data_IF_535698079490
#
_entry.id   IF_535698079490
#
_cell.length_a   1.000
_cell.length_b   1.000
_cell.length_c   1.000
_cell.angle_alpha   90.00
_cell.angle_beta   90.00
_cell.angle_gamma   90.00
#
_symmetry.space_group_name_H-M   'P 1'
#
loop_
_entity.id
_entity.type
_entity.pdbx_description
1 polymer ?
#
# COMPACT_ATOMS: atom_id res chain seq x y z
N UNK A 1 -2.23 17.70 5.03
CA UNK A 1 -3.77 17.29 5.28
C UNK A 1 -3.88 15.51 5.53
N UNK A 2 -4.54 15.51 5.79
CA UNK A 2 -5.22 13.79 5.30
C UNK A 2 -5.03 13.74 4.19
N UNK A 3 -4.00 12.43 3.78
CA UNK A 3 -3.47 12.24 2.57
C UNK A 3 -4.11 10.55 2.31
N UNK A 4 -4.33 10.14 1.11
CA UNK A 4 -4.92 8.85 0.68
C UNK A 4 -3.60 8.50 -0.18
N UNK A 5 -2.79 7.58 -0.13
CA UNK A 5 -1.61 7.45 -1.12
C UNK A 5 -2.56 5.86 -2.10
N UNK A 6 -1.96 6.11 -3.53
CA UNK A 6 -2.48 4.75 -4.23
C UNK A 6 -1.57 5.01 -5.38
N UNK A 7 -1.21 3.66 -5.82
CA UNK A 7 -0.37 3.29 -6.86
C UNK A 7 -0.82 2.94 -8.40
N UNK A 8 -0.75 3.13 -9.36
CA UNK A 8 -0.99 2.90 -10.92
C UNK A 8 -1.04 1.39 -11.30
N UNK A 9 -0.36 1.01 -10.25
CA UNK A 9 -0.32 -0.48 -10.19
C UNK A 9 -1.45 -1.52 -9.35
N UNK A 10 -1.90 -0.59 -8.54
CA UNK A 10 -3.52 -1.41 -7.35
C UNK A 10 -4.60 -0.63 -8.14
N UNK A 11 -4.93 -0.20 -9.01
CA UNK A 11 -6.28 0.11 -10.34
C UNK A 11 -6.60 -0.91 -10.79
N UNK A 12 -7.93 -1.10 -10.77
CA UNK A 12 -8.26 -2.05 -11.14
C UNK A 12 -8.96 -1.49 -13.01
N UNK A 13 -9.41 -2.63 -13.93
CA UNK A 13 -9.59 -2.87 -15.35
C UNK A 13 -11.05 -2.11 -15.30
N UNK A 14 -11.87 -2.23 -14.44
CA UNK A 14 -13.14 -1.91 -14.01
C UNK A 14 -13.30 -0.21 -13.21
N UNK A 15 -12.35 0.52 -12.57
CA UNK A 15 -12.28 1.69 -12.08
C UNK A 15 -12.61 2.88 -13.45
N UNK A 16 -13.62 3.33 -12.81
CA UNK A 16 -14.29 4.38 -13.44
C UNK A 16 -13.61 5.72 -13.30
N UNK A 17 -12.86 6.03 -12.22
CA UNK A 17 -12.78 7.09 -11.62
C UNK A 17 -11.75 6.78 -10.35
N UNK A 18 -10.63 7.92 -10.33
CA UNK A 18 -9.96 7.89 -8.84
C UNK A 18 -10.79 7.60 -7.37
N UNK A 19 -11.80 7.71 -7.47
CA UNK A 19 -13.13 7.50 -6.50
C UNK A 19 -13.43 6.11 -5.84
N UNK A 20 -13.27 5.37 -7.43
CA UNK A 20 -13.38 3.74 -7.28
C UNK A 20 -12.33 3.61 -6.54
N UNK A 21 -10.83 2.94 -6.81
CA UNK A 21 -10.04 3.08 -6.30
C UNK A 21 -9.79 3.53 -4.61
N UNK A 22 -10.08 4.60 -4.77
CA UNK A 22 -10.10 5.30 -3.09
C UNK A 22 -11.10 4.64 -2.25
N UNK A 23 -12.72 4.18 -2.48
CA UNK A 23 -13.32 3.65 -1.91
C UNK A 23 -12.97 2.13 -1.79
N UNK A 24 -12.27 1.17 -2.33
CA UNK A 24 -12.12 0.56 -2.49
C UNK A 24 -10.46 -0.09 -1.33
N UNK A 25 -9.81 0.69 -1.40
CA UNK A 25 -8.46 1.43 -0.11
C UNK A 25 -8.95 1.33 1.03
N UNK A 26 -9.85 2.61 0.96
CA UNK A 26 -10.40 2.72 2.17
C UNK A 26 -11.46 2.10 2.99
N UNK A 27 -12.39 0.55 2.15
CA UNK A 27 -12.85 -0.27 2.67
C UNK A 27 -12.03 -1.40 3.11
N UNK A 28 -10.48 -1.19 2.36
CA UNK A 28 -9.48 -2.38 2.72
C UNK A 28 -8.93 -2.24 4.24
N UNK A 29 -8.97 -0.62 4.36
CA UNK A 29 -8.19 -0.08 5.60
C UNK A 29 -8.96 0.00 6.62
N UNK A 30 -10.08 0.16 6.37
CA UNK A 30 -11.12 0.13 7.53
C UNK A 30 -11.75 -1.49 8.06
N UNK A 31 -11.20 -2.30 7.25
CA UNK A 31 -11.57 -3.97 7.69
C UNK A 31 -10.31 -4.35 8.57
N UNK A 32 -9.15 -3.93 8.17
CA UNK A 32 -7.84 -4.26 8.85
C UNK A 32 -8.00 -2.98 10.46
N UNK A 33 -8.49 -1.89 10.57
CA UNK A 33 -8.41 -0.92 11.76
C UNK A 33 -9.83 -1.99 12.53
N UNK A 34 -10.76 -2.49 11.78
CA UNK A 34 -12.02 -3.13 12.45
C UNK A 34 -11.70 -4.06 12.88
N UNK A 35 -10.67 -4.58 12.41
CA UNK A 35 -10.06 -6.68 12.73
C UNK A 35 -10.34 -6.61 14.78
N UNK A 36 -10.64 -7.90 15.28
CA UNK A 36 -11.01 -7.45 16.57
C UNK A 36 -9.60 -7.90 17.22
N UNK A 37 -9.32 -6.58 18.41
CA UNK A 37 -8.61 -6.94 19.26
C UNK A 37 -9.39 -7.18 20.39
N UNK A 38 -8.49 -8.46 20.81
CA UNK A 38 -9.38 -9.47 21.79
C UNK A 38 -8.95 -8.05 23.62
N UNK A 39 -8.42 -6.97 23.42
CA UNK A 39 -8.04 -6.59 24.88
C UNK A 39 -8.87 -4.79 24.63
N UNK A 40 -9.58 -4.89 23.25
CA UNK A 40 -10.18 -3.33 22.94
C UNK A 40 -11.28 -3.81 21.68
N UNK A 41 -12.40 -3.03 22.04
CA UNK A 41 -13.62 -2.92 21.33
C UNK A 41 -13.27 -1.98 20.24
N UNK A 42 -13.46 -2.78 19.12
CA UNK A 42 -13.00 -2.00 17.65
C UNK A 42 -13.65 -1.15 17.46
N UNK A 43 -13.41 -0.05 16.72
CA UNK A 43 -14.13 1.50 16.10
C UNK A 43 -15.66 1.28 15.75
N UNK A 44 -16.88 1.47 16.42
CA UNK A 44 -17.51 1.42 15.54
C UNK A 44 -17.81 2.59 14.63
N UNK A 45 -18.67 2.02 13.44
CA UNK A 45 -18.97 2.61 11.91
C UNK A 45 -17.94 3.05 11.02
N UNK A 46 -16.83 2.09 11.51
CA UNK A 46 -15.65 1.93 10.09
C UNK A 46 -16.38 2.09 8.76
N UNK A 47 -17.09 0.90 8.87
CA UNK A 47 -17.99 0.12 7.00
C UNK A 47 -18.03 1.43 6.05
N UNK A 48 -18.82 2.25 6.99
CA UNK A 48 -18.96 3.47 6.08
C UNK A 48 -18.16 5.18 5.87
N UNK A 49 -16.71 4.74 6.07
CA UNK A 49 -15.73 5.33 5.41
C UNK A 49 -15.46 5.74 4.25
N UNK A 50 -16.43 6.30 3.37
CA UNK A 50 -16.54 6.96 1.76
C UNK A 50 -15.19 8.05 1.87
N UNK A 51 -14.43 8.11 0.78
CA UNK A 51 -13.90 9.19 0.67
C UNK A 51 -14.29 10.44 0.21
N UNK A 52 -15.73 10.34 -0.43
CA UNK A 52 -16.51 11.71 0.21
C UNK A 52 -16.71 12.21 1.40
N UNK A 53 -16.89 11.46 2.12
CA UNK A 53 -17.01 11.69 3.62
C UNK A 53 -15.71 11.91 4.42
N UNK A 54 -14.94 10.97 3.78
CA UNK A 54 -13.86 11.69 4.50
C UNK A 54 -12.95 13.25 3.92
N UNK A 55 -12.87 13.52 2.63
CA UNK A 55 -13.20 14.77 2.34
C UNK A 55 -14.24 16.00 2.80
N UNK A 56 -15.27 15.50 3.02
CA UNK A 56 -16.10 16.35 3.78
C UNK A 56 -15.67 16.39 4.85
N UNK A 57 -14.97 15.51 6.18
CA UNK A 57 -14.32 15.78 7.26
C UNK A 57 -13.46 16.77 7.04
N UNK A 58 -12.19 16.57 6.14
CA UNK A 58 -10.91 16.66 5.90
C UNK A 58 -11.33 18.72 5.93
N UNK A 59 -12.24 19.21 5.01
CA UNK A 59 -12.73 20.42 4.99
C UNK A 59 -13.74 20.80 5.69
N UNK A 60 -14.65 20.12 6.88
CA UNK A 60 -14.80 20.68 8.04
C UNK A 60 -13.61 21.06 9.15
N UNK A 61 -12.49 20.48 9.15
CA UNK A 61 -10.92 20.52 9.81
C UNK A 61 -10.54 21.75 8.59
N UNK A 62 -11.12 22.48 8.01
CA UNK A 62 -9.95 23.25 7.41
C UNK A 62 -9.19 23.38 6.14
N UNK A 63 -8.54 21.81 6.13
CA UNK A 63 -7.98 21.29 5.25
C UNK A 63 -8.48 20.53 3.78
N UNK A 64 -8.25 20.37 3.16
CA UNK A 64 -8.75 19.42 1.53
C UNK A 64 -7.97 17.95 1.84
N UNK A 65 -8.97 17.12 1.33
CA UNK A 65 -7.92 15.60 1.47
C UNK A 65 -7.13 15.63 -0.03
N UNK A 66 -6.28 14.87 0.32
CA UNK A 66 -4.90 14.83 -0.49
C UNK A 66 -5.04 13.42 -1.26
N UNK A 67 -5.06 13.73 -2.12
CA UNK A 67 -4.31 12.13 -3.10
C UNK A 67 -3.00 12.31 -3.57
N UNK A 68 -2.66 11.06 -3.61
CA UNK A 68 -1.79 11.22 -4.48
C UNK A 68 -1.77 9.66 -4.92
N UNK A 69 -1.62 9.70 -6.28
CA UNK A 69 -1.24 9.12 -7.25
C UNK A 69 0.01 8.38 -8.03
N UNK A 70 0.53 7.58 -7.53
CA UNK A 70 1.99 7.19 -7.95
C UNK A 70 1.98 5.79 -8.67
N UNK A 71 2.97 6.34 -9.90
CA UNK A 71 3.18 5.38 -11.19
C UNK A 71 2.31 4.87 -11.86
N UNK A 72 1.29 6.35 -12.08
CA UNK A 72 -0.06 5.98 -13.09
C UNK A 72 0.59 5.52 -14.14
N UNK A 73 1.70 5.47 -15.11
CA UNK A 73 2.00 4.27 -16.19
C UNK A 73 1.96 2.90 -15.58
N UNK A 74 1.81 2.20 -14.90
CA UNK A 74 1.59 1.42 -14.19
C UNK A 74 0.21 0.88 -14.15
N UNK A 75 -0.79 1.63 -14.73
CA UNK A 75 -2.16 1.03 -14.50
C UNK A 75 -2.37 0.34 -15.58
N UNK A 76 -3.32 -0.84 -15.27
CA UNK A 76 -4.23 -1.59 -16.46
C UNK A 76 -4.36 -1.38 -17.45
N UNK A 77 -3.91 -1.90 -19.06
CA UNK A 77 -3.91 -1.10 -20.01
C UNK A 77 -5.26 -0.84 -20.75
N UNK A 78 -6.60 -1.61 -20.17
CA UNK A 78 -7.64 -1.38 -20.20
C UNK A 78 -8.26 -0.14 -20.00
N UNK A 79 -8.00 0.23 -18.60
CA UNK A 79 -7.44 1.43 -17.93
C UNK A 79 -7.26 2.51 -19.05
N UNK A 80 -5.91 2.31 -19.34
CA UNK A 80 -5.04 3.44 -20.23
C UNK A 80 -5.64 3.66 -21.42
N UNK A 81 -6.39 2.50 -21.92
CA UNK A 81 -7.33 3.01 -23.26
C UNK A 81 -8.48 3.89 -23.02
N UNK A 82 -8.85 3.95 -21.95
CA UNK A 82 -10.23 4.79 -21.70
C UNK A 82 -9.33 5.72 -20.93
N UNK A 83 -8.62 6.34 -20.87
CA UNK A 83 -7.77 7.65 -20.07
C UNK A 83 -8.51 8.63 -20.30
N UNK A 84 -9.34 9.58 -21.45
CA UNK A 84 -10.02 10.64 -21.39
C UNK A 84 -11.58 10.60 -20.25
N UNK A 85 -12.04 9.38 -20.47
CA UNK A 85 -13.53 9.07 -19.63
C UNK A 85 -12.86 9.31 -18.20
N UNK A 86 -11.87 8.24 -17.77
CA UNK A 86 -11.30 8.51 -17.02
C UNK A 86 -10.75 9.38 -16.18
N UNK A 87 -10.57 10.18 -16.93
CA UNK A 87 -9.93 11.33 -15.98
C UNK A 87 -10.96 12.59 -15.80
N UNK A 88 -12.14 12.65 -17.11
CA UNK A 88 -12.97 13.28 -16.79
C UNK A 88 -13.87 13.32 -15.57
N UNK A 89 -14.34 11.63 -14.96
CA UNK A 89 -15.10 11.21 -13.90
C UNK A 89 -14.03 11.52 -13.21
N UNK A 90 -12.44 11.64 -12.65
CA UNK A 90 -11.68 11.50 -11.65
C UNK A 90 -11.57 12.93 -11.35
N UNK A 91 -11.64 13.91 -12.57
CA UNK A 91 -11.89 15.67 -12.60
C UNK A 91 -13.39 16.12 -11.48
N UNK A 92 -13.78 15.33 -12.40
CA UNK A 92 -15.79 15.44 -11.36
C UNK A 92 -15.54 15.24 -10.55
N UNK A 93 -15.33 14.50 -9.68
CA UNK A 93 -14.95 13.89 -8.37
C UNK A 93 -14.57 14.51 -7.46
N UNK A 94 -13.16 14.98 -8.15
CA UNK A 94 -12.10 15.86 -7.49
C UNK A 94 -12.95 17.36 -7.43
N UNK A 95 -13.44 17.94 -7.78
CA UNK A 95 -14.25 19.18 -7.58
C UNK A 95 -15.46 19.07 -6.78
N UNK A 96 -16.52 18.01 -7.09
CA UNK A 96 -17.77 18.02 -6.15
C UNK A 96 -17.07 17.81 -4.66
N UNK A 97 -15.90 17.14 -4.34
CA UNK A 97 -15.30 16.85 -2.72
C UNK A 97 -14.36 17.75 -2.82
N UNK A 98 -13.80 18.72 -3.34
CA UNK A 98 -12.84 19.30 -3.01
C UNK A 98 -11.68 18.70 -2.97
N UNK A 99 -11.13 17.62 -3.26
CA UNK A 99 -10.07 16.53 -3.37
C UNK A 99 -8.94 17.25 -4.26
N UNK A 100 -7.17 17.55 -3.52
CA UNK A 100 -6.51 17.90 -4.20
C UNK A 100 -5.70 16.49 -4.69
N UNK A 101 -5.95 16.26 -6.14
CA UNK A 101 -4.79 15.29 -6.51
C UNK A 101 -3.55 15.67 -6.89
N UNK A 102 -2.21 14.92 -6.35
CA UNK A 102 -1.02 15.16 -6.83
C UNK A 102 -0.94 13.70 -7.56
N UNK A 103 0.34 13.57 -8.67
CA UNK A 103 0.53 12.49 -9.90
C UNK A 103 2.40 12.30 -9.37
N UNK A 104 2.43 11.50 -8.67
CA UNK A 104 4.02 11.14 -9.08
C UNK A 104 4.34 10.20 -10.32
N UNK A 105 4.33 10.74 -11.35
CA UNK A 105 4.73 9.82 -12.76
C UNK A 105 6.11 10.83 -13.20
N UNK A 106 6.05 9.65 -14.14
CA UNK A 106 7.45 10.44 -15.57
C UNK A 106 6.72 11.41 -16.41
N UNK A 107 7.69 12.08 -17.08
CA UNK A 107 7.83 13.42 -17.66
C UNK A 107 6.53 12.95 -19.15
N UNK A 108 7.06 12.02 -19.22
CA UNK A 108 6.61 11.17 -20.75
C UNK A 108 5.31 10.97 -20.73
N UNK A 109 5.07 10.36 -19.77
CA UNK A 109 3.63 10.14 -18.89
C UNK A 109 2.16 11.42 -18.83
N UNK A 110 3.09 12.26 -17.90
CA UNK A 110 2.41 13.85 -17.72
C UNK A 110 2.17 14.21 -19.00
N UNK A 111 2.91 14.38 -19.94
CA UNK A 111 2.57 15.11 -21.15
C UNK A 111 1.44 14.43 -22.05
N UNK A 112 0.62 13.48 -22.06
CA UNK A 112 0.01 13.12 -23.03
C UNK A 112 -1.17 13.29 -21.42
N UNK A 113 -0.86 12.30 -20.52
CA UNK A 113 -1.83 11.99 -19.40
C UNK A 113 -2.85 13.62 -19.25
N UNK A 114 -1.12 14.28 -18.61
CA UNK A 114 -2.02 15.68 -18.22
C UNK A 114 -2.76 17.08 -18.97
N UNK A 115 -3.06 16.44 -20.54
CA UNK A 115 -3.83 17.03 -20.84
C UNK A 115 -5.56 17.02 -21.09
N UNK A 116 -5.58 15.68 -20.38
CA UNK A 116 -6.89 14.66 -20.60
C UNK A 116 -7.23 16.08 -18.88
N UNK A 117 -6.42 16.28 -18.31
CA UNK A 117 -7.22 17.10 -17.53
C UNK A 117 -7.63 18.82 -17.73
N UNK A 118 -8.88 19.45 -17.01
CA UNK A 118 -9.05 20.40 -17.32
C UNK A 118 -8.73 21.29 -16.97
N UNK A 119 -7.64 22.62 -17.63
CA UNK A 119 -6.80 23.21 -16.71
C UNK A 119 -7.19 24.22 -15.29
N UNK A 120 -8.41 23.90 -15.45
CA UNK A 120 -9.26 24.91 -13.92
C UNK A 120 -8.16 23.49 -12.60
N UNK A 121 -7.96 22.79 -12.79
CA UNK A 121 -7.81 21.34 -11.95
C UNK A 121 -6.30 21.80 -11.65
N UNK A 122 -5.27 21.96 -12.80
CA UNK A 122 -3.99 21.71 -13.04
C UNK A 122 -3.32 23.24 -11.86
N UNK A 123 -2.35 22.50 -11.59
CA UNK A 123 -1.43 23.53 -10.99
C UNK A 123 -0.89 24.35 -11.52
N UNK A 124 -1.41 25.69 -11.22
CA UNK A 124 -0.78 26.66 -11.53
C UNK A 124 0.62 27.76 -10.27
N UNK A 125 1.61 27.28 -10.85
CA UNK A 125 2.43 28.19 -9.89
C UNK A 125 2.02 29.66 -9.28
N UNK A 126 1.31 30.11 -8.49
CA UNK A 126 1.21 31.41 -8.90
C UNK A 126 2.21 32.44 -9.24
N UNK A 127 1.97 33.31 -10.07
CA UNK A 127 3.08 34.40 -10.58
C UNK A 127 3.71 34.87 -9.58
N UNK A 128 5.31 34.42 -9.30
CA UNK A 128 6.51 34.64 -8.73
C UNK A 128 6.54 33.49 -7.67
N UNK A 129 6.11 32.78 -7.58
CA UNK A 129 6.38 30.98 -6.87
C UNK A 129 7.88 31.49 -7.72
N UNK A 130 8.94 30.73 -7.40
CA UNK A 130 10.28 30.25 -7.77
C UNK A 130 10.36 28.86 -8.61
N UNK A 131 9.95 29.00 -9.72
CA UNK A 131 10.04 28.13 -10.46
C UNK A 131 11.12 27.21 -10.24
N UNK A 132 11.44 25.90 -9.44
CA UNK A 132 12.75 24.84 -9.58
C UNK A 132 13.08 24.57 -10.67
N UNK A 133 13.66 25.55 -11.32
CA UNK A 133 14.50 25.41 -12.93
C UNK A 133 15.56 24.11 -12.45
N UNK A 134 15.70 23.52 -13.59
CA UNK A 134 17.03 22.91 -13.66
C UNK A 134 18.40 23.09 -13.16
N UNK A 135 18.22 23.30 -11.62
CA UNK A 135 19.53 23.89 -10.92
C UNK A 135 21.18 23.20 -11.78
N UNK A 136 21.50 23.88 -12.54
CA UNK A 136 22.92 23.47 -13.43
C UNK A 136 23.96 23.29 -11.82
N UNK A 137 24.40 21.47 -12.08
CA UNK A 137 25.67 20.98 -12.03
C UNK A 137 26.48 22.12 -10.60
N UNK A 138 25.91 21.37 -8.86
CA UNK A 138 26.61 21.87 -8.25
C UNK A 138 26.21 20.82 -6.75
N UNK A 139 27.04 20.06 -6.34
CA UNK A 139 26.56 19.33 -5.12
C UNK A 139 25.85 18.33 -5.16
N UNK A 140 25.64 17.11 -5.52
CA UNK A 140 24.55 15.98 -5.29
C UNK A 140 24.37 16.03 -3.62
N UNK A 141 23.99 16.60 -3.01
CA UNK A 141 23.17 16.44 -1.42
C UNK A 141 22.71 15.02 -1.60
N UNK A 142 22.96 13.56 -1.65
CA UNK A 142 21.73 12.56 -1.59
C UNK A 142 21.18 13.17 -0.37
N UNK A 143 19.59 12.90 -0.67
CA UNK A 143 18.84 13.25 0.48
C UNK A 143 19.45 12.04 1.59
N UNK A 144 20.17 12.15 2.72
CA UNK A 144 19.91 11.03 3.67
C UNK A 144 18.70 10.11 3.99
N UNK A 145 18.24 9.71 3.69
CA UNK A 145 17.30 8.64 4.28
C UNK A 145 17.91 8.64 5.69
N UNK A 146 17.01 8.76 6.61
CA UNK A 146 17.28 7.69 7.47
C UNK A 146 17.89 6.66 6.89
N UNK A 147 19.17 5.78 7.42
CA UNK A 147 19.35 4.66 7.16
C UNK A 147 18.00 3.71 7.81
N UNK A 148 17.50 2.87 7.34
CA UNK A 148 16.54 1.76 7.97
C UNK A 148 17.03 1.55 9.12
N UNK A 149 16.21 1.87 10.32
CA UNK A 149 16.45 1.40 11.40
C UNK A 149 16.74 -0.19 11.64
N UNK A 150 17.90 -0.95 11.42
CA UNK A 150 17.92 -2.52 11.55
C UNK A 150 17.63 -2.71 12.66
N UNK A 151 15.76 -3.70 12.20
CA UNK A 151 15.50 -4.50 12.94
C UNK A 151 16.46 -5.27 14.23
N UNK A 152 16.41 -4.91 15.61
CA UNK A 152 17.46 -5.36 16.01
C UNK A 152 17.35 -6.82 16.33
N UNK A 153 18.66 -7.60 15.72
CA UNK A 153 18.41 -9.35 15.60
C UNK A 153 18.00 -9.58 17.00
N UNK A 154 17.03 -10.57 17.11
CA UNK A 154 16.82 -11.49 17.80
C UNK A 154 17.67 -11.47 18.50
N UNK A 155 18.18 -11.93 19.81
CA UNK A 155 19.08 -12.19 21.05
C UNK A 155 19.10 -13.74 20.80
N UNK A 156 19.97 -14.29 19.96
CA UNK A 156 20.16 -15.55 19.95
C UNK A 156 19.44 -16.23 21.30
N UNK A 157 18.79 -17.73 21.00
CA UNK A 157 17.89 -18.39 21.55
C UNK A 157 18.55 -19.21 22.46
N UNK A 158 17.80 -18.74 23.51
CA UNK A 158 18.44 -19.35 25.19
C UNK A 158 18.83 -21.12 24.89
N UNK A 159 20.05 -21.21 25.44
CA UNK A 159 20.58 -22.75 25.55
C UNK A 159 19.37 -23.84 25.39
N UNK A 160 19.26 -24.88 25.17
CA UNK A 160 18.36 -26.02 25.88
C UNK A 160 18.72 -26.34 27.06
N UNK A 161 17.92 -26.26 27.77
CA UNK A 161 17.91 -26.69 29.08
C UNK A 161 18.16 -28.38 29.56
N UNK A 162 19.30 -28.30 30.20
CA UNK A 162 19.72 -29.34 30.49
C UNK A 162 18.87 -30.53 31.48
N UNK A 163 18.19 -31.64 31.05
CA UNK A 163 17.25 -32.39 31.29
C UNK A 163 17.86 -33.30 32.49
N UNK A 164 17.14 -33.22 33.84
CA UNK A 164 17.66 -34.22 34.43
C UNK A 164 17.80 -35.00 34.51
N UNK A 165 19.31 -35.85 34.45
CA UNK A 165 19.98 -37.04 34.27
C UNK A 165 19.42 -37.70 35.54
N UNK A 166 18.60 -39.07 35.64
CA UNK A 166 18.09 -39.90 36.67
C UNK A 166 18.61 -41.45 36.29
N UNK A 167 19.60 -41.97 36.50
CA UNK A 167 19.91 -43.48 36.70
C UNK A 167 19.34 -44.62 35.85
N UNK A 168 19.93 -45.17 35.37
CA UNK A 168 20.26 -46.72 35.28
C UNK A 168 19.40 -47.78 35.43
N UNK A 169 18.87 -48.46 35.42
CA UNK A 169 18.11 -49.66 35.76
C UNK A 169 18.74 -50.83 34.84
N UNK A 170 19.33 -51.54 34.96
CA UNK A 170 19.69 -52.91 33.70
C UNK A 170 19.23 -54.15 33.81
N UNK A 171 18.79 -54.53 32.54
CA UNK A 171 18.18 -55.83 32.97
C UNK A 171 16.87 -56.17 31.58
N UNK A 172 17.10 -57.00 30.80
CA UNK A 172 17.91 -58.22 30.17
C UNK A 172 16.75 -59.08 28.92
N UNK A 173 17.53 -59.34 28.05
CA UNK A 173 16.75 -60.66 27.33
C UNK A 173 15.80 -59.70 26.18
N UNK A 174 15.68 -60.28 25.09
CA UNK A 174 16.39 -60.82 24.19
C UNK A 174 15.53 -61.02 22.80
N UNK A 175 16.57 -60.82 21.65
CA UNK A 175 16.35 -61.31 20.25
C UNK A 175 15.70 -62.54 20.12
N UNK A 176 14.90 -62.75 19.21
CA UNK A 176 15.41 -63.61 17.57
C UNK A 176 14.69 -62.78 16.56
N UNK A 177 15.70 -62.08 15.58
CA UNK A 177 14.96 -62.81 14.28
C UNK A 177 15.71 -63.86 13.92
N UNK A 178 14.77 -64.86 13.01
CA UNK A 178 14.70 -64.42 11.53
C UNK A 178 13.78 -64.88 10.87
N UNK A 179 13.23 -64.82 9.60
CA UNK A 179 14.03 -64.15 8.16
C UNK A 179 13.13 -64.61 6.91
N UNK A 180 13.24 -63.96 6.03
CA UNK A 180 13.56 -64.30 4.86
C UNK A 180 11.92 -65.43 4.01
N UNK A 181 11.80 -64.88 3.23
CA UNK A 181 10.95 -65.68 1.82
C UNK A 181 9.97 -64.77 0.80
N UNK A 182 11.00 -64.92 -0.20
CA UNK A 182 10.39 -64.90 -1.94
C UNK A 182 9.09 -64.61 -2.24
N UNK A 183 9.23 -63.83 -3.00
CA UNK A 183 9.05 -63.89 -4.11
C UNK A 183 8.39 -64.76 -5.15
N UNK A 184 7.11 -63.70 -5.67
CA UNK A 184 6.36 -63.68 -6.83
C UNK A 184 5.19 -64.70 -6.82
N UNK A 185 4.09 -64.76 -8.25
CA UNK A 185 4.65 -64.48 -9.44
C UNK A 185 3.70 -63.84 -10.00
N UNK A 186 3.88 -63.07 -11.33
CA UNK A 186 2.86 -62.14 -12.30
C UNK A 186 3.53 -61.22 -12.94
#
# INVERSE_FOLDING_TARGET
APTLWLRGADLHDDDMSLADAARRTLARAARIVAAPDPDRPGPAGLGDVTPERLAHLARTAGRPLLVALDGPEEMPPVLAHRLPEWTERTAAWLRETDTRLVVACRAEYWEHAGAEFPRALLYDPAPGAPSPGPTGAGATRRPTWAPEAQSPLAPDAPEPRPGPGGAVGVAGGGVPSPGTGLRGPG
#
